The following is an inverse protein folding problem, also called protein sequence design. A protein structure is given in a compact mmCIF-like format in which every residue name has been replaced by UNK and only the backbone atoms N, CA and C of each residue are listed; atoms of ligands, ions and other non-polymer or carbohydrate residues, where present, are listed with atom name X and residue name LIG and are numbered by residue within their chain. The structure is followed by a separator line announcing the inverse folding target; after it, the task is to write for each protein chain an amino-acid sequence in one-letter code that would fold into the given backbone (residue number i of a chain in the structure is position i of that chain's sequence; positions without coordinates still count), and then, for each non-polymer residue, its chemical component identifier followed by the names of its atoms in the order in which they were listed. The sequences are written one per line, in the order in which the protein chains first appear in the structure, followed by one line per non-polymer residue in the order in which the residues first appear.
data_IF_327425091748
#
_entry.id   IF_327425091748
#
_cell.length_a   1.000
_cell.length_b   1.000
_cell.length_c   1.000
_cell.angle_alpha   90.00
_cell.angle_beta   90.00
_cell.angle_gamma   90.00
#
_symmetry.space_group_name_H-M   'P 1'
#
loop_
_entity.id
_entity.type
_entity.pdbx_description
1 polymer ?
#
# COMPACT_ATOMS: atom_id res chain seq x y z
N UNK A 1 1.29 -12.02 15.65
CA UNK A 1 0.15 -11.22 15.43
C UNK A 1 -0.25 -10.11 16.16
N UNK A 2 0.87 -9.18 17.42
CA UNK A 2 1.19 -8.41 17.69
C UNK A 2 1.68 -7.24 16.73
N UNK A 3 1.57 -5.68 16.57
CA UNK A 3 2.42 -4.75 15.84
C UNK A 3 3.87 -4.71 16.64
N UNK A 4 3.83 -4.96 17.85
CA UNK A 4 4.67 -4.96 18.51
C UNK A 4 6.14 -5.46 18.49
N UNK A 5 5.80 -7.10 17.58
CA UNK A 5 6.37 -8.21 17.17
C UNK A 5 7.18 -8.15 16.21
N UNK A 6 7.00 -6.80 15.22
CA UNK A 6 7.40 -6.64 13.85
C UNK A 6 8.97 -6.37 13.70
N UNK A 7 9.21 -5.74 14.63
CA UNK A 7 10.71 -4.87 14.67
C UNK A 7 11.60 -6.20 15.17
N UNK A 8 11.20 -6.77 16.07
CA UNK A 8 12.12 -8.03 16.39
C UNK A 8 12.25 -8.89 15.17
N UNK A 9 10.94 -9.56 14.74
CA UNK A 9 10.82 -10.00 13.46
C UNK A 9 11.28 -9.92 12.47
N UNK A 10 11.63 -8.62 12.00
CA UNK A 10 12.56 -8.29 11.01
C UNK A 10 13.90 -8.29 11.06
N UNK A 11 14.44 -8.38 12.52
CA UNK A 11 16.02 -8.17 12.94
C UNK A 11 16.59 -9.65 12.80
N UNK A 12 15.24 -10.71 12.91
CA UNK A 12 15.31 -11.69 13.08
C UNK A 12 15.37 -12.91 11.72
N UNK A 13 14.78 -12.32 10.75
CA UNK A 13 14.92 -12.14 9.20
C UNK A 13 16.55 -11.75 8.58
N UNK A 14 16.92 -10.57 8.91
CA UNK A 14 18.51 -9.99 8.20
C UNK A 14 18.88 -10.54 8.96
N UNK A 15 19.39 -11.40 10.38
CA UNK A 15 20.30 -11.92 10.94
C UNK A 15 20.38 -13.51 10.64
N UNK A 16 19.06 -14.03 9.71
CA UNK A 16 19.18 -15.71 9.52
C UNK A 16 20.21 -15.92 8.53
N UNK A 17 21.02 -16.54 8.41
CA UNK A 17 21.59 -17.02 7.33
C UNK A 17 21.13 -18.31 6.41
N UNK A 18 20.19 -18.22 5.72
CA UNK A 18 19.61 -18.83 4.81
C UNK A 18 18.78 -18.17 4.36
N UNK A 19 17.41 -18.93 3.48
CA UNK A 19 16.25 -18.55 2.94
C UNK A 19 15.30 -18.53 4.33
N UNK A 20 14.52 -17.60 4.42
CA UNK A 20 13.86 -16.80 5.79
C UNK A 20 11.99 -16.60 4.89
N UNK A 21 11.15 -16.98 5.58
CA UNK A 21 9.64 -16.08 5.36
C UNK A 21 8.86 -16.08 6.48
N UNK A 22 8.69 -14.39 6.25
CA UNK A 22 7.68 -13.35 7.37
C UNK A 22 6.75 -13.76 6.30
N UNK A 23 5.46 -13.73 7.29
CA UNK A 23 4.09 -13.16 6.95
C UNK A 23 3.90 -12.62 8.18
N UNK A 24 3.22 -11.46 7.13
CA UNK A 24 3.22 -10.42 8.47
C UNK A 24 1.37 -10.03 7.82
N UNK A 25 0.37 -10.13 8.89
CA UNK A 25 -0.79 -8.92 8.18
C UNK A 25 -0.34 -7.79 8.37
N UNK A 26 -1.22 -6.92 6.82
CA UNK A 26 -1.51 -5.68 7.14
C UNK A 26 -2.37 -5.66 6.93
N UNK A 27 -3.31 -3.53 6.44
CA UNK A 27 -4.13 -3.51 6.36
C UNK A 27 -4.92 -3.73 5.06
N UNK A 28 -5.66 -4.08 4.21
CA UNK A 28 -5.82 -4.52 3.07
C UNK A 28 -6.28 -3.41 2.62
N UNK A 29 -6.64 -1.72 2.43
CA UNK A 29 -7.38 -0.98 1.65
C UNK A 29 -6.23 0.17 2.31
N UNK A 30 -5.10 0.27 2.10
CA UNK A 30 -4.38 1.38 1.50
C UNK A 30 -3.86 1.38 0.08
N UNK A 31 -3.57 2.32 -0.09
CA UNK A 31 -3.78 2.59 -1.47
C UNK A 31 -2.11 3.23 -1.33
N UNK A 32 -1.31 2.94 -2.51
CA UNK A 32 -0.13 3.26 -2.91
C UNK A 32 -0.28 5.20 -3.01
N UNK A 33 0.06 6.23 -2.21
CA UNK A 33 0.36 7.44 -2.46
C UNK A 33 1.79 8.34 -2.40
N UNK A 34 1.73 9.40 -3.21
CA UNK A 34 0.68 10.10 -4.59
C UNK A 34 0.75 9.14 -5.43
N UNK A 35 -0.69 8.87 -6.11
CA UNK A 35 -1.18 8.36 -7.02
C UNK A 35 -1.62 9.33 -7.89
N UNK A 36 -1.56 9.54 -9.73
CA UNK A 36 -2.27 10.09 -10.54
C UNK A 36 -3.49 9.14 -11.11
N UNK A 37 -4.59 9.29 -10.61
CA UNK A 37 -5.77 8.72 -11.31
C UNK A 37 -5.47 8.58 -12.71
N UNK A 38 -5.98 7.05 -13.43
CA UNK A 38 -6.09 7.15 -14.79
C UNK A 38 -6.42 7.86 -15.62
N UNK A 39 -6.15 8.54 -16.48
CA UNK A 39 -6.84 9.72 -17.35
C UNK A 39 -7.20 11.14 -17.30
N UNK A 40 -6.12 11.06 -15.95
CA UNK A 40 -5.74 12.54 -14.94
C UNK A 40 -4.63 13.21 -15.43
N UNK A 41 -4.23 14.23 -15.56
CA UNK A 41 -2.79 15.29 -15.68
C UNK A 41 -2.57 14.77 -14.53
N UNK A 42 -1.00 15.27 -14.89
CA UNK A 42 0.49 14.94 -13.94
C UNK A 42 0.05 15.97 -12.18
N UNK A 43 -1.16 17.02 -12.60
CA UNK A 43 -1.22 17.67 -11.73
C UNK A 43 -2.25 17.75 -10.65
N UNK A 44 -3.34 16.56 -11.28
CA UNK A 44 -4.42 16.24 -10.58
C UNK A 44 -3.94 14.81 -9.63
N UNK A 45 -2.93 14.84 -8.78
CA UNK A 45 -2.81 13.82 -7.80
C UNK A 45 -3.46 13.95 -6.42
N UNK A 46 -3.76 12.60 -5.76
CA UNK A 46 -4.20 12.22 -5.24
C UNK A 46 -3.36 12.13 -4.30
N UNK A 47 -3.65 12.71 -2.66
CA UNK A 47 -2.92 12.56 -1.59
C UNK A 47 -3.41 11.71 -0.53
N UNK A 48 -2.71 11.06 0.25
CA UNK A 48 -3.57 10.00 0.91
C UNK A 48 -4.06 10.68 2.22
N UNK A 49 -3.24 11.93 2.36
CA UNK A 49 -3.92 12.67 3.61
C UNK A 49 -5.45 13.40 3.14
N UNK A 50 -5.38 13.85 2.17
CA UNK A 50 -6.21 14.68 1.49
C UNK A 50 -7.75 14.26 0.91
N UNK A 51 -7.39 12.98 0.56
CA UNK A 51 -8.52 12.32 0.18
C UNK A 51 -9.45 10.78 0.62
N UNK A 52 -10.92 11.54 0.69
CA UNK A 52 -11.60 10.52 1.52
C UNK A 52 -11.67 8.90 0.72
N UNK A 53 -11.40 8.18 1.44
CA UNK A 53 -12.04 6.60 1.06
C UNK A 53 -12.71 5.98 0.13
N UNK A 54 -13.87 6.93 0.04
CA UNK A 54 -15.18 6.97 -1.00
C UNK A 54 -14.58 7.66 -2.24
N UNK A 55 -13.61 8.42 -2.27
CA UNK A 55 -12.88 9.23 -3.41
C UNK A 55 -11.68 8.63 -3.99
N UNK A 56 -11.20 7.84 -3.22
CA UNK A 56 -10.47 6.77 -3.73
C UNK A 56 -10.58 5.39 -4.73
N UNK A 57 -12.25 5.14 -3.86
CA UNK A 57 -12.73 3.92 -4.58
C UNK A 57 -12.98 4.18 -6.28
N UNK A 58 -13.88 5.34 -6.42
CA UNK A 58 -14.27 5.98 -7.62
C UNK A 58 -12.99 6.71 -8.60
N UNK A 59 -11.78 6.89 -8.18
CA UNK A 59 -10.88 7.34 -8.64
C UNK A 59 -9.88 6.05 -9.10
N UNK A 60 -10.75 4.85 -8.72
CA UNK A 60 -9.96 3.44 -8.97
C UNK A 60 -11.28 2.76 -10.17
N UNK A 61 -12.48 3.36 -10.31
CA UNK A 61 -13.31 2.65 -10.84
C UNK A 61 -12.93 2.46 -12.50
N UNK A 62 -13.31 1.29 -13.45
CA UNK A 62 -13.28 1.56 -14.65
C UNK A 62 -12.11 0.99 -15.46
N UNK A 63 -11.72 1.08 -16.62
CA UNK A 63 -10.36 0.60 -17.19
C UNK A 63 -9.14 0.71 -17.08
N UNK A 64 -8.79 1.60 -15.88
CA UNK A 64 -7.76 2.01 -15.02
C UNK A 64 -7.33 1.03 -14.02
N UNK A 65 -8.52 0.60 -13.40
CA UNK A 65 -8.25 -0.85 -12.71
C UNK A 65 -7.45 -2.10 -12.87
N UNK A 66 -7.52 -2.55 -14.60
CA UNK A 66 -7.08 -3.35 -14.56
C UNK A 66 -5.03 -2.65 -15.51
N UNK A 67 -4.86 -1.97 -15.12
CA UNK A 67 -3.10 -1.20 -15.17
C UNK A 67 -2.42 -1.17 -13.77
N UNK A 68 -3.03 -1.25 -12.97
CA UNK A 68 -2.56 -1.20 -11.22
C UNK A 68 -2.58 -2.79 -10.56
#
# INVERSE_FOLDING_TARGET
DSPKDLDDAIMAMIDYDGPYMLDVLVEKLVICFPMIPSGKAHNEMLLGEDVADEEIEKAIEGTGKALV
#
